data_IF_262112454315
#
_entry.id   IF_262112454315
#
_cell.length_a   1.000
_cell.length_b   1.000
_cell.length_c   1.000
_cell.angle_alpha   90.00
_cell.angle_beta   90.00
_cell.angle_gamma   90.00
#
_symmetry.space_group_name_H-M   'P 1'
#
loop_
_entity.id
_entity.type
_entity.pdbx_description
1 polymer ?
#
# COMPACT_ATOMS: atom_id res chain seq x y z
N UNK A 1 19.74 37.06 -75.81
CA UNK A 1 20.50 36.82 -74.86
C UNK A 1 19.81 37.22 -73.71
N UNK A 2 19.41 35.94 -72.70
CA UNK A 2 19.11 36.22 -71.51
C UNK A 2 18.07 36.81 -70.38
N UNK A 3 16.73 36.48 -70.52
CA UNK A 3 16.41 36.31 -69.17
C UNK A 3 16.89 36.41 -67.88
N UNK A 4 17.51 37.44 -67.08
CA UNK A 4 17.63 37.02 -65.78
C UNK A 4 16.01 36.49 -64.49
N UNK A 5 15.83 35.38 -64.50
CA UNK A 5 15.03 35.10 -63.66
C UNK A 5 15.71 35.29 -62.10
N UNK A 6 15.18 36.38 -61.66
CA UNK A 6 15.16 36.66 -60.15
C UNK A 6 14.53 35.99 -59.14
N UNK A 7 15.22 34.84 -58.38
CA UNK A 7 14.66 33.89 -57.55
C UNK A 7 14.09 34.65 -56.22
N UNK A 8 12.59 35.24 -56.73
CA UNK A 8 12.32 35.96 -55.30
C UNK A 8 11.90 34.18 -53.79
N UNK A 9 13.14 34.68 -53.36
CA UNK A 9 13.03 33.84 -51.73
C UNK A 9 11.59 33.88 -51.19
N UNK A 10 11.00 33.29 -50.84
CA UNK A 10 9.66 33.29 -49.93
C UNK A 10 9.94 33.89 -48.90
N UNK A 11 8.56 34.82 -48.36
CA UNK A 11 8.76 35.21 -47.25
C UNK A 11 8.46 34.27 -46.02
N UNK A 12 9.39 34.60 -45.28
CA UNK A 12 9.45 34.03 -43.79
C UNK A 12 8.22 34.07 -43.02
N UNK A 13 7.05 34.10 -43.31
CA UNK A 13 5.51 33.71 -42.48
C UNK A 13 5.98 33.76 -40.97
N UNK A 14 6.42 34.82 -40.31
CA UNK A 14 6.20 35.02 -38.76
C UNK A 14 4.99 34.07 -38.05
N UNK A 15 4.96 33.53 -37.21
CA UNK A 15 4.12 32.94 -36.47
C UNK A 15 3.38 33.88 -36.07
N UNK A 16 1.87 33.22 -36.05
CA UNK A 16 0.98 33.98 -35.53
C UNK A 16 1.00 34.47 -33.84
N UNK A 17 0.46 35.39 -32.96
CA UNK A 17 0.79 35.67 -31.96
C UNK A 17 -0.21 34.50 -31.05
N UNK A 18 -0.77 33.76 -31.47
CA UNK A 18 -1.71 32.89 -31.19
C UNK A 18 -0.39 31.30 -31.54
N UNK A 19 0.09 31.39 -32.23
CA UNK A 19 0.97 29.94 -32.43
C UNK A 19 1.96 30.30 -31.61
N UNK A 20 2.68 31.53 -31.27
CA UNK A 20 3.61 31.43 -29.98
C UNK A 20 3.15 31.45 -28.83
N UNK A 21 2.14 32.07 -28.24
CA UNK A 21 1.59 31.55 -26.86
C UNK A 21 1.39 29.69 -26.66
N UNK A 22 0.77 29.07 -27.57
CA UNK A 22 0.33 28.00 -27.70
C UNK A 22 2.27 26.96 -27.56
N UNK A 23 2.70 27.78 -28.48
CA UNK A 23 4.06 27.00 -28.40
C UNK A 23 5.05 27.27 -26.84
N UNK A 24 4.66 28.40 -26.19
CA UNK A 24 5.35 28.59 -24.77
C UNK A 24 3.93 27.88 -23.58
N UNK A 25 3.34 27.48 -24.13
CA UNK A 25 2.27 26.75 -23.27
C UNK A 25 2.64 25.61 -23.41
N UNK A 26 2.85 24.85 -24.65
CA UNK A 26 3.39 23.60 -24.15
C UNK A 26 5.11 23.61 -23.77
N UNK A 27 5.93 24.38 -24.08
CA UNK A 27 7.12 24.59 -23.25
C UNK A 27 7.22 24.72 -21.22
N UNK A 28 5.66 25.45 -21.19
CA UNK A 28 5.83 25.33 -19.93
C UNK A 28 5.29 24.35 -19.35
N UNK A 29 3.91 23.25 -19.81
CA UNK A 29 3.61 22.27 -19.49
C UNK A 29 5.04 21.04 -19.44
N UNK A 30 5.63 21.01 -20.77
CA UNK A 30 7.15 20.05 -20.22
C UNK A 30 7.91 20.28 -19.06
N UNK A 31 8.62 22.03 -18.83
CA UNK A 31 9.29 22.10 -17.87
C UNK A 31 8.51 21.60 -16.20
N UNK A 32 6.99 21.70 -16.18
CA UNK A 32 6.07 21.39 -15.21
C UNK A 32 5.83 19.83 -14.86
N UNK A 33 6.58 18.96 -16.04
CA UNK A 33 6.68 17.52 -15.65
C UNK A 33 7.90 17.10 -15.37
N UNK A 34 8.90 18.07 -15.49
CA UNK A 34 10.44 17.15 -15.40
C UNK A 34 11.27 18.80 -15.07
N UNK A 35 11.00 18.89 -13.49
CA UNK A 35 11.66 20.37 -12.83
C UNK A 35 13.00 19.76 -12.59
N UNK A 36 14.25 20.48 -13.14
CA UNK A 36 15.51 20.44 -12.64
C UNK A 36 15.34 20.73 -10.95
N UNK A 37 15.62 19.53 -10.06
CA UNK A 37 15.58 19.98 -8.53
C UNK A 37 16.94 19.78 -8.20
N UNK A 38 17.66 19.15 -8.73
CA UNK A 38 19.31 19.10 -8.48
C UNK A 38 20.23 20.47 -8.36
N UNK A 39 19.34 21.44 -8.78
CA UNK A 39 20.30 22.73 -9.50
C UNK A 39 19.42 23.85 -8.32
N UNK A 40 20.11 24.64 -7.67
CA UNK A 40 19.78 26.00 -6.97
C UNK A 40 19.30 27.15 -7.82
N UNK A 41 18.37 28.11 -7.61
CA UNK A 41 18.23 29.33 -8.45
C UNK A 41 19.25 29.90 -8.63
N UNK A 42 19.75 30.36 -9.70
CA UNK A 42 20.69 31.50 -10.32
C UNK A 42 20.70 33.02 -10.05
N UNK A 43 19.51 32.86 -10.15
CA UNK A 43 18.76 34.22 -9.69
C UNK A 43 17.07 34.15 -9.48
N UNK A 44 16.86 35.71 -9.27
CA UNK A 44 15.51 35.73 -9.11
C UNK A 44 14.42 35.64 -10.62
N UNK A 45 15.12 35.83 -11.64
CA UNK A 45 14.60 35.55 -12.84
C UNK A 45 14.67 34.33 -13.26
N UNK A 46 15.41 33.42 -12.85
CA UNK A 46 15.45 32.17 -12.87
C UNK A 46 14.51 31.27 -11.80
N UNK A 47 14.41 32.15 -10.82
CA UNK A 47 13.17 31.57 -10.10
C UNK A 47 11.81 31.54 -10.37
N UNK A 48 11.31 32.83 -10.76
CA UNK A 48 10.13 33.08 -11.55
C UNK A 48 9.96 32.25 -13.07
N UNK A 49 11.35 31.83 -13.61
CA UNK A 49 10.93 31.27 -15.11
C UNK A 49 10.61 29.79 -14.44
N UNK A 50 11.15 29.47 -13.30
CA UNK A 50 10.98 27.93 -13.34
C UNK A 50 10.00 27.37 -12.28
N UNK A 51 9.38 28.65 -11.30
CA UNK A 51 8.05 28.35 -10.41
C UNK A 51 6.90 28.87 -10.85
N UNK A 52 6.69 29.72 -11.95
CA UNK A 52 5.51 30.90 -12.97
C UNK A 52 4.80 29.67 -13.24
N UNK A 53 5.16 28.92 -14.52
CA UNK A 53 4.42 27.96 -15.01
C UNK A 53 3.60 27.03 -13.33
N UNK A 54 4.07 26.47 -12.23
CA UNK A 54 3.13 26.28 -11.34
C UNK A 54 1.98 26.85 -10.64
N UNK A 55 2.41 27.92 -10.58
CA UNK A 55 1.26 28.83 -10.47
C UNK A 55 0.05 28.86 -11.24
N UNK A 56 -0.16 28.65 -12.75
CA UNK A 56 -1.06 28.32 -13.77
C UNK A 56 -1.43 26.61 -13.83
N UNK A 57 -0.89 26.06 -13.43
CA UNK A 57 -1.13 24.69 -13.22
C UNK A 57 -1.74 24.54 -12.34
N UNK A 58 -1.60 24.92 -10.31
CA UNK A 58 -2.43 24.92 -9.44
C UNK A 58 -3.77 24.94 -10.12
N UNK A 59 -4.56 24.53 -9.92
CA UNK A 59 -5.92 24.75 -10.38
C UNK A 59 -6.66 25.07 -9.07
N UNK A 60 -7.91 24.95 -8.75
CA UNK A 60 -8.60 25.57 -7.94
C UNK A 60 -8.53 24.32 -6.92
N UNK A 61 -7.54 25.01 -5.67
CA UNK A 61 -7.04 24.20 -4.55
C UNK A 61 -8.80 24.23 -3.65
N UNK A 62 -8.56 22.81 -3.54
CA UNK A 62 -9.34 22.67 -2.43
C UNK A 62 -10.13 23.53 -1.17
N UNK A 63 -11.12 23.92 -0.73
CA UNK A 63 -11.46 24.99 0.21
C UNK A 63 -11.17 24.55 1.64
N UNK A 64 -11.11 25.11 2.36
CA UNK A 64 -10.78 24.55 3.61
C UNK A 64 -12.22 23.48 4.34
N UNK A 65 -13.09 23.81 3.61
CA UNK A 65 -13.87 23.09 4.30
C UNK A 65 -14.26 21.66 3.61
N UNK A 66 -13.58 21.74 2.18
CA UNK A 66 -13.30 20.12 1.37
C UNK A 66 -12.15 19.56 1.90
N UNK A 67 -11.22 20.48 2.33
CA UNK A 67 -10.12 19.34 3.28
C UNK A 67 -10.32 18.69 4.36
N UNK A 68 -10.82 19.71 5.26
CA UNK A 68 -11.81 19.42 6.37
C UNK A 68 -12.74 18.00 6.64
N UNK A 69 -13.58 18.06 5.70
CA UNK A 69 -14.31 17.10 5.38
C UNK A 69 -13.37 15.58 5.19
N UNK A 70 -12.84 15.65 4.32
CA UNK A 70 -11.83 14.67 3.77
C UNK A 70 -10.87 13.82 4.93
N UNK A 71 -10.30 14.83 5.66
CA UNK A 71 -9.84 14.75 6.95
C UNK A 71 -10.97 14.12 8.18
N UNK A 72 -12.24 14.43 8.50
CA UNK A 72 -13.35 14.18 9.28
C UNK A 72 -13.69 12.39 9.02
N UNK A 73 -13.75 12.27 7.69
CA UNK A 73 -13.97 11.00 6.91
C UNK A 73 -12.48 9.74 6.77
N UNK A 74 -11.39 10.28 7.09
CA UNK A 74 -10.52 9.53 7.18
C UNK A 74 -10.40 9.10 8.88
N UNK A 75 -10.60 10.47 9.83
CA UNK A 75 -10.37 9.90 10.91
C UNK A 75 -11.39 9.34 10.97
N UNK A 76 -13.18 9.02 10.91
CA UNK A 76 -13.97 7.90 11.38
C UNK A 76 -13.63 6.29 10.79
N UNK A 77 -12.77 6.62 9.45
CA UNK A 77 -12.54 5.03 9.12
C UNK A 77 -11.43 4.92 9.81
N UNK A 78 -10.44 5.34 10.28
CA UNK A 78 -9.29 5.02 11.13
C UNK A 78 -9.54 4.36 12.23
N UNK A 79 -10.79 5.36 12.87
CA UNK A 79 -10.97 4.97 14.44
C UNK A 79 -11.68 3.83 14.48
N UNK A 80 -12.37 3.77 13.15
CA UNK A 80 -13.81 2.39 13.64
C UNK A 80 -12.27 1.14 12.82
N UNK A 81 -11.50 1.44 12.16
CA UNK A 81 -10.11 0.41 11.96
C UNK A 81 -9.49 -0.09 13.25
N UNK A 82 -9.12 0.89 13.58
CA UNK A 82 -8.61 0.88 15.28
C UNK A 82 -9.35 -0.16 16.15
N UNK A 83 -10.88 0.29 16.40
CA UNK A 83 -11.54 -0.13 17.47
C UNK A 83 -11.43 -1.77 17.11
N UNK A 84 -11.88 -2.16 15.91
CA UNK A 84 -11.73 -3.33 15.23
C UNK A 84 -10.89 -4.57 15.80
N UNK A 85 -9.54 -3.68 15.07
CA UNK A 85 -8.31 -4.46 15.36
C UNK A 85 -8.59 -4.79 17.13
N UNK A 86 -8.65 -3.69 17.60
CA UNK A 86 -8.61 -4.18 19.48
C UNK A 86 -9.36 -4.84 19.76
N UNK A 87 -10.86 -5.00 19.28
CA UNK A 87 -11.30 -6.36 19.69
C UNK A 87 -10.86 -7.28 19.06
N UNK A 88 -10.22 -7.28 18.08
CA UNK A 88 -9.91 -8.82 17.46
C UNK A 88 -8.63 -9.24 18.36
N UNK A 89 -7.69 -8.18 18.81
CA UNK A 89 -6.98 -8.67 19.38
C UNK A 89 -7.07 -9.11 20.89
N UNK A 90 -8.07 -8.51 21.70
CA UNK A 90 -8.44 -8.64 22.81
C UNK A 90 -9.61 -10.25 22.93
N UNK A 91 -10.16 -10.58 21.67
CA UNK A 91 -10.44 -11.97 21.85
C UNK A 91 -9.68 -12.88 21.25
N UNK A 92 -8.74 -12.46 20.88
CA UNK A 92 -7.70 -13.51 20.57
C UNK A 92 -6.57 -13.70 21.99
N UNK A 93 -6.56 -12.99 22.51
CA UNK A 93 -5.95 -12.79 23.76
C UNK A 93 -6.57 -14.48 24.91
N UNK A 94 -8.11 -13.40 25.09
CA UNK A 94 -8.48 -13.98 25.90
C UNK A 94 -8.98 -15.73 25.47
N UNK A 95 -8.49 -16.10 24.46
CA UNK A 95 -9.08 -17.32 23.55
C UNK A 95 -7.62 -18.57 23.80
N UNK A 96 -6.45 -17.71 23.98
CA UNK A 96 -5.62 -17.71 24.01
C UNK A 96 -5.60 -18.29 26.08
N UNK A 97 -6.15 -16.91 26.62
CA UNK A 97 -6.01 -17.67 28.05
C UNK A 97 -6.57 -19.27 28.39
N UNK A 98 -8.45 -19.08 27.80
CA UNK A 98 -9.10 -19.98 27.84
C UNK A 98 -8.56 -21.63 27.74
N UNK A 99 -7.85 -21.79 26.11
CA UNK A 99 -6.97 -22.51 25.84
C UNK A 99 -6.01 -23.04 27.12
N UNK A 100 -5.25 -22.11 27.55
CA UNK A 100 -4.76 -22.52 28.44
C UNK A 100 -4.89 -23.28 29.66
N UNK A 101 -5.92 -22.57 30.27
CA UNK A 101 -6.83 -23.13 31.13
C UNK A 101 -7.57 -24.15 31.57
N UNK A 102 -8.07 -24.77 29.66
CA UNK A 102 -8.31 -26.17 29.50
C UNK A 102 -7.56 -27.30 29.11
N UNK A 103 -6.19 -26.86 29.37
CA UNK A 103 -4.99 -27.64 29.19
C UNK A 103 -4.45 -27.76 30.19
N UNK A 104 -4.30 -27.11 31.33
CA UNK A 104 -3.49 -27.44 32.84
C UNK A 104 -4.61 -27.46 33.79
N UNK A 105 -6.44 -27.64 32.99
CA UNK A 105 -7.00 -28.17 34.07
C UNK A 105 -7.44 -29.47 33.58
N UNK A 106 -6.28 -30.39 33.74
CA UNK A 106 -6.41 -32.10 34.10
C UNK A 106 -7.59 -32.62 34.38
N UNK A 107 -7.72 -33.45 33.93
CA UNK A 107 -8.99 -34.72 34.03
C UNK A 107 -8.99 -34.76 35.74
N UNK A 108 -10.38 -34.64 36.36
CA UNK A 108 -10.86 -33.89 37.26
C UNK A 108 -9.70 -35.61 38.67
N UNK A 109 -8.94 -34.94 39.08
CA UNK A 109 -8.24 -35.88 40.30
C UNK A 109 -9.46 -36.46 40.95
N UNK A 110 -9.57 -38.25 40.84
CA UNK A 110 -10.73 -38.33 41.79
C UNK A 110 -10.11 -38.58 43.12
N UNK A 111 -11.11 -38.26 43.94
CA UNK A 111 -10.84 -37.79 45.81
C UNK A 111 -10.80 -39.36 45.88
N UNK A 112 -10.70 -40.71 45.28
CA UNK A 112 -10.60 -42.08 45.97
C UNK A 112 -9.46 -41.90 45.22
N UNK A 113 -8.41 -41.99 46.33
CA UNK A 113 -7.21 -43.04 46.53
C UNK A 113 -7.55 -44.49 46.80
N UNK A 114 -7.42 -44.94 45.60
CA UNK A 114 -7.76 -46.34 45.62
C UNK A 114 -6.69 -46.96 44.59
N UNK A 115 -5.19 -46.67 45.00
CA UNK A 115 -3.97 -46.98 44.01
C UNK A 115 -4.37 -48.80 44.89
N UNK A 116 -5.05 -49.41 44.20
CA UNK A 116 -4.88 -51.29 44.31
C UNK A 116 -3.65 -51.38 43.67
N UNK A 117 -2.72 -51.89 44.51
CA UNK A 117 -1.51 -52.20 44.22
C UNK A 117 -1.74 -53.63 43.21
N UNK A 118 -1.04 -53.80 41.91
CA UNK A 118 -0.27 -54.62 41.30
C UNK A 118 0.20 -55.89 42.09
N UNK A 119 -0.30 -57.14 41.50
CA UNK A 119 0.04 -58.39 41.79
C UNK A 119 1.09 -58.60 40.81
N UNK A 120 2.30 -58.45 40.48
CA UNK A 120 3.10 -58.74 39.68
C UNK A 120 2.95 -59.80 38.39
N UNK A 121 3.09 -59.14 37.20
CA UNK A 121 3.43 -60.18 36.12
C UNK A 121 4.45 -59.36 35.41
N UNK A 122 5.20 -59.99 34.99
CA UNK A 122 6.68 -59.82 34.34
C UNK A 122 6.34 -60.14 33.23
N UNK A 123 5.32 -59.26 32.21
CA UNK A 123 5.74 -59.67 30.14
C UNK A 123 6.28 -58.51 29.91
N UNK A 124 6.96 -58.20 29.10
CA UNK A 124 7.78 -57.03 28.43
C UNK A 124 6.90 -56.14 27.84
N UNK A 125 7.06 -54.82 27.58
CA UNK A 125 7.00 -53.80 26.80
C UNK A 125 7.07 -54.73 24.86
N UNK A 126 6.96 -54.36 24.31
CA UNK A 126 7.53 -53.90 22.65
C UNK A 126 6.32 -52.99 22.22
N UNK A 127 7.48 -52.03 22.03
CA UNK A 127 6.79 -50.60 21.70
C UNK A 127 7.04 -51.22 20.25
N UNK A 128 6.16 -51.72 19.46
CA UNK A 128 5.24 -51.12 17.99
C UNK A 128 4.77 -50.47 17.53
N UNK A 129 4.83 -49.72 16.50
CA UNK A 129 3.91 -48.70 16.61
C UNK A 129 2.93 -48.99 15.48
N UNK A 130 1.52 -49.40 15.82
CA UNK A 130 0.47 -49.78 14.92
C UNK A 130 -0.12 -48.55 13.97
N UNK A 131 0.28 -48.52 13.18
CA UNK A 131 0.00 -48.10 11.62
C UNK A 131 -0.60 -46.78 12.30
N UNK A 132 0.01 -45.52 11.11
CA UNK A 132 -0.19 -44.73 10.68
C UNK A 132 -1.50 -45.27 9.82
N UNK A 133 -2.53 -43.68 10.24
CA UNK A 133 -3.23 -43.74 8.76
C UNK A 133 -3.21 -42.61 7.91
N UNK A 134 -2.67 -43.08 6.66
CA UNK A 134 -2.54 -42.36 6.00
C UNK A 134 -3.69 -41.11 5.49
N UNK A 135 -2.95 -39.52 5.73
CA UNK A 135 -3.93 -38.54 5.48
C UNK A 135 -4.61 -38.53 3.90
N UNK A 136 -5.90 -38.76 3.89
CA UNK A 136 -6.32 -38.65 2.14
C UNK A 136 -6.15 -37.34 1.98
N UNK A 137 -5.15 -36.71 1.37
CA UNK A 137 -5.33 -35.55 0.42
C UNK A 137 -4.02 -35.16 -0.52
N UNK A 138 -4.36 -35.67 -1.92
CA UNK A 138 -3.63 -35.66 -3.01
C UNK A 138 -3.40 -33.95 -3.23
N UNK A 139 -2.19 -33.93 -3.33
CA UNK A 139 -1.88 -31.99 -3.52
C UNK A 139 -1.80 -31.94 -5.22
N UNK A 140 -2.45 -32.59 -6.01
CA UNK A 140 -2.14 -32.66 -7.25
C UNK A 140 -4.10 -32.59 -7.85
N UNK A 141 -4.74 -31.62 -7.83
CA UNK A 141 -5.53 -31.74 -8.93
C UNK A 141 -6.21 -30.30 -8.81
N UNK A 142 -5.32 -29.46 -9.93
CA UNK A 142 -6.00 -28.40 -10.75
C UNK A 142 -6.33 -28.85 -11.99
N UNK A 143 -7.99 -28.64 -12.33
CA UNK A 143 -8.35 -27.63 -13.29
C UNK A 143 -9.31 -27.01 -12.16
#
# INVERSE_FOLDING_TARGET
>A
MEAKLALKKPPVLQPSKEACLLEQLHKHQGSVLHPEFRTPFRSVGDALRRLLPYHVYQGVLPGETECRKVDEEFEAVSEQLLRRTRAMLNKYRLLLLEESRVRHAGPPRDPRGITTGSPRDHHGIPWSPMGSPDPPWDPHGIP
#
